data_IF_627170156847
#
_entry.id   IF_627170156847
#
_cell.length_a   1.000
_cell.length_b   1.000
_cell.length_c   1.000
_cell.angle_alpha   90.00
_cell.angle_beta   90.00
_cell.angle_gamma   90.00
#
_symmetry.space_group_name_H-M   'P 1'
#
loop_
_entity.id
_entity.type
_entity.pdbx_description
1 polymer ?
#
# COMPACT_ATOMS: atom_id res chain seq x y z
N UNK A 1 1.09 -17.34 11.05
CA UNK A 1 0.65 -16.35 10.79
C UNK A 1 1.60 -15.05 11.68
N UNK A 2 1.80 -15.39 13.18
CA UNK A 2 2.28 -14.30 13.68
C UNK A 2 3.42 -14.15 13.17
N UNK A 3 4.38 -14.29 12.38
CA UNK A 3 5.26 -13.52 11.39
C UNK A 3 4.75 -12.57 10.85
N UNK A 4 3.98 -13.05 9.71
CA UNK A 4 3.89 -12.04 9.10
C UNK A 4 2.80 -10.79 9.83
N UNK A 5 1.83 -11.41 10.65
CA UNK A 5 1.05 -9.79 10.97
C UNK A 5 1.83 -9.03 12.01
N UNK A 6 3.17 -9.92 12.71
CA UNK A 6 4.05 -8.82 13.04
C UNK A 6 4.40 -8.15 12.78
N UNK A 7 5.19 -8.78 10.97
CA UNK A 7 6.12 -7.99 10.03
C UNK A 7 5.50 -6.72 9.88
N UNK A 8 3.87 -7.19 9.39
CA UNK A 8 3.08 -5.77 8.67
C UNK A 8 2.63 -5.01 10.22
N UNK A 9 2.56 -5.22 11.09
CA UNK A 9 2.48 -4.38 12.21
C UNK A 9 3.73 -3.52 12.52
N UNK A 10 5.13 -3.65 12.46
CA UNK A 10 6.05 -3.36 12.49
C UNK A 10 6.30 -2.31 11.27
N UNK A 11 5.85 -2.66 9.88
CA UNK A 11 5.42 -1.78 8.58
C UNK A 11 4.84 -0.88 9.06
N UNK A 12 3.64 -1.14 9.58
CA UNK A 12 2.68 0.18 9.56
C UNK A 12 3.50 0.80 10.76
N UNK A 13 4.36 0.70 11.62
CA UNK A 13 4.68 1.11 13.02
C UNK A 13 5.84 2.29 11.98
N UNK A 14 6.59 1.54 11.95
CA UNK A 14 8.27 2.27 10.90
C UNK A 14 7.37 3.22 9.65
N UNK A 15 6.76 3.45 8.88
CA UNK A 15 5.45 4.11 8.15
C UNK A 15 4.25 4.83 8.24
N UNK A 16 4.35 4.77 9.91
CA UNK A 16 2.61 5.06 10.07
C UNK A 16 2.25 6.46 10.14
N UNK A 17 3.13 7.38 9.38
CA UNK A 17 2.58 8.83 9.06
C UNK A 17 2.41 8.68 7.12
N UNK A 18 2.41 7.27 6.84
CA UNK A 18 2.59 7.51 5.29
C UNK A 18 1.16 6.00 4.75
N UNK A 19 1.05 5.06 5.36
CA UNK A 19 0.36 3.97 5.64
C UNK A 19 -0.46 3.94 6.71
N UNK A 20 -1.43 2.99 6.45
CA UNK A 20 -2.13 2.03 7.36
C UNK A 20 -2.06 0.78 7.11
N UNK A 21 -2.62 -0.29 7.71
CA UNK A 21 -2.54 -1.40 7.88
C UNK A 21 -4.49 -1.77 7.84
N UNK A 22 -5.14 -2.51 7.60
CA UNK A 22 -6.35 -2.97 7.70
C UNK A 22 -6.15 -4.29 7.46
N UNK A 23 -7.34 -5.09 7.79
CA UNK A 23 -8.01 -6.22 8.36
C UNK A 23 -9.05 -6.64 7.42
N UNK A 24 -9.41 -7.27 6.32
CA UNK A 24 -10.34 -7.11 5.26
C UNK A 24 -10.79 -8.39 4.71
N UNK A 25 -12.21 -8.54 4.72
CA UNK A 25 -13.10 -9.93 4.64
C UNK A 25 -12.37 -9.45 2.52
N UNK A 26 -11.96 -10.62 2.35
CA UNK A 26 -11.54 -10.42 0.75
C UNK A 26 -13.04 -10.91 0.41
N UNK A 27 -14.26 -11.50 0.53
CA UNK A 27 -15.30 -11.73 -0.08
C UNK A 27 -16.03 -10.10 0.20
N UNK A 28 -15.72 -9.55 0.72
CA UNK A 28 -16.89 -8.38 0.79
C UNK A 28 -16.10 -7.24 0.45
N UNK A 29 -14.73 -7.20 0.70
CA UNK A 29 -14.10 -6.17 0.29
C UNK A 29 -13.00 -6.31 -1.37
N UNK A 30 -12.75 -7.66 -1.78
CA UNK A 30 -11.81 -7.87 -2.95
C UNK A 30 -10.52 -7.69 -2.65
N UNK A 31 -10.15 -6.90 -1.62
CA UNK A 31 -8.86 -6.33 -1.57
C UNK A 31 -7.90 -8.00 -1.44
N UNK A 32 -7.81 -8.35 0.09
CA UNK A 32 -7.10 -9.44 0.48
C UNK A 32 -7.65 -9.76 1.83
N UNK A 33 -7.15 -10.55 3.02
CA UNK A 33 -7.06 -10.54 4.54
C UNK A 33 -6.43 -9.47 4.67
N UNK A 34 -5.25 -9.10 4.46
CA UNK A 34 -4.12 -7.88 5.44
C UNK A 34 -4.13 -6.94 4.23
N UNK A 35 -4.64 -5.70 4.19
CA UNK A 35 -4.06 -4.18 3.15
C UNK A 35 -3.76 -3.46 3.77
N UNK A 36 -2.54 -2.98 3.06
CA UNK A 36 -1.85 -1.60 3.42
C UNK A 36 -2.54 -0.55 2.33
N UNK A 37 -2.88 0.67 2.94
CA UNK A 37 -2.99 1.79 2.12
C UNK A 37 -2.05 2.73 2.39
N UNK A 38 -2.04 3.82 1.37
CA UNK A 38 -1.59 5.16 2.35
C UNK A 38 -2.14 6.12 2.56
N UNK A 39 -1.51 6.45 4.04
CA UNK A 39 -2.62 7.16 4.45
C UNK A 39 -3.52 7.92 4.14
N UNK A 40 -4.41 8.32 4.16
CA UNK A 40 -5.65 9.50 3.82
C UNK A 40 -5.76 9.22 2.06
N UNK A 41 -5.62 8.49 1.52
CA UNK A 41 -5.31 7.89 0.02
C UNK A 41 -5.92 6.46 -0.29
N UNK A 42 -7.49 6.39 -0.86
CA UNK A 42 -8.01 5.30 -1.37
C UNK A 42 -7.18 4.85 -2.47
N UNK A 43 -6.59 5.61 -3.14
CA UNK A 43 -6.07 5.34 -4.81
C UNK A 43 -4.99 4.14 -5.00
N UNK A 44 -4.42 3.85 -4.09
CA UNK A 44 -3.23 2.48 -3.60
C UNK A 44 -3.44 1.92 -3.16
N UNK A 45 -2.96 0.43 -3.38
CA UNK A 45 -2.99 -0.54 -1.98
C UNK A 45 -1.88 -1.89 -2.29
N UNK A 46 -1.55 -2.13 -0.99
CA UNK A 46 -0.87 -3.18 -1.11
C UNK A 46 -1.95 -5.04 -0.20
N UNK A 47 -1.99 -5.43 -1.07
CA UNK A 47 -2.91 -6.42 -0.38
C UNK A 47 -2.60 -8.38 -0.76
N UNK A 48 -2.63 -8.57 0.20
CA UNK A 48 -2.57 -9.89 0.73
C UNK A 48 -3.50 -10.61 1.34
N UNK A 49 -3.70 -11.96 0.29
CA UNK A 49 -4.44 -12.70 0.69
C UNK A 49 -4.28 -14.40 0.93
N UNK A 50 -4.67 -14.64 1.98
CA UNK A 50 -4.01 -16.34 2.81
C UNK A 50 -5.06 -17.51 2.05
N UNK A 51 -3.93 -18.44 1.74
CA UNK A 51 -4.18 -19.63 0.80
C UNK A 51 -4.30 -20.62 1.62
N UNK A 52 -5.05 -21.94 1.80
CA UNK A 52 -5.27 -22.80 3.22
C UNK A 52 -5.30 -24.03 1.55
N UNK A 53 -4.26 -24.83 2.43
CA UNK A 53 -4.25 -26.15 1.31
C UNK A 53 -4.41 -27.27 2.56
N UNK A 54 -5.19 -28.42 1.71
CA UNK A 54 -4.93 -29.59 2.72
C UNK A 54 -5.87 -29.31 3.97
N UNK A 55 -6.31 -28.78 4.51
CA UNK A 55 -6.92 -28.61 5.64
C UNK A 55 -8.63 -28.52 5.74
N UNK A 56 -9.06 -29.61 6.82
CA UNK A 56 -10.71 -29.31 6.80
C UNK A 56 -10.89 -27.91 7.09
N UNK A 57 -11.78 -26.97 6.46
CA UNK A 57 -11.90 -25.98 6.89
C UNK A 57 -12.46 -25.76 8.55
N UNK A 58 -13.43 -26.65 8.96
CA UNK A 58 -13.50 -26.89 10.53
C UNK A 58 -12.46 -26.61 11.27
N UNK A 59 -11.29 -26.49 10.59
CA UNK A 59 -9.97 -26.09 12.11
C UNK A 59 -9.43 -24.57 12.35
N UNK A 60 -10.13 -23.86 13.20
CA UNK A 60 -9.82 -23.21 13.71
C UNK A 60 -8.28 -22.57 14.22
N UNK A 61 -7.33 -23.63 13.90
CA UNK A 61 -6.30 -23.55 14.27
C UNK A 61 -5.09 -23.37 12.88
N UNK A 62 -6.01 -23.83 11.84
CA UNK A 62 -5.32 -23.94 10.49
C UNK A 62 -4.91 -22.84 10.02
N UNK A 63 -3.51 -22.89 9.10
CA UNK A 63 -2.56 -22.05 9.33
C UNK A 63 -2.29 -22.05 7.74
N UNK A 64 -2.42 -20.27 6.80
CA UNK A 64 -2.10 -20.91 5.55
C UNK A 64 -1.09 -21.57 5.32
N UNK A 65 -0.84 -22.06 4.44
CA UNK A 65 0.40 -22.67 3.45
C UNK A 65 1.12 -21.71 2.15
N UNK A 66 0.48 -20.48 1.67
CA UNK A 66 0.69 -19.98 0.94
C UNK A 66 -0.21 -18.50 1.14
N UNK A 67 0.64 -17.44 0.78
CA UNK A 67 0.03 -15.76 0.58
C UNK A 67 0.14 -15.46 -1.04
N UNK A 68 -1.33 -15.07 -1.51
CA UNK A 68 -0.95 -14.08 -2.78
C UNK A 68 -1.20 -12.90 -2.60
N UNK A 69 0.01 -11.81 -2.93
CA UNK A 69 0.00 -10.34 -3.08
C UNK A 69 -0.37 -9.74 -4.14
N UNK A 70 -0.84 -8.52 -4.02
CA UNK A 70 -0.92 -7.55 -5.21
C UNK A 70 -0.76 -6.30 -5.02
N UNK A 71 -0.13 -5.83 -5.39
CA UNK A 71 0.18 -3.76 -5.47
C UNK A 71 -0.90 -3.42 -6.74
N UNK A 72 -1.56 -2.76 -6.06
CA UNK A 72 -2.98 -2.11 -7.14
C UNK A 72 -2.75 -0.19 -7.17
N UNK A 73 -3.26 -0.16 -8.15
CA UNK A 73 -3.13 1.75 -8.29
C UNK A 73 -4.88 1.92 -9.20
N UNK A 74 -5.71 2.85 -8.41
CA UNK A 74 -7.08 3.12 -8.61
C UNK A 74 -6.56 4.37 -9.89
N UNK A 75 -6.41 4.14 -10.85
CA UNK A 75 -6.75 5.26 -12.14
C UNK A 75 -7.85 5.11 -12.50
N UNK A 76 -7.69 6.91 -12.86
CA UNK A 76 -8.95 7.42 -13.88
C UNK A 76 -9.03 7.17 -14.94
N UNK A 77 -9.69 6.32 -15.39
CA UNK A 77 -10.03 6.03 -17.09
C UNK A 77 -10.40 7.25 -18.10
N UNK A 78 -10.37 7.21 -19.32
CA UNK A 78 -10.63 8.87 -20.00
C UNK A 78 -12.02 8.39 -19.94
N UNK A 79 -12.49 7.39 -20.23
CA UNK A 79 -14.20 7.16 -19.97
C UNK A 79 -14.94 7.98 -19.04
N UNK A 80 -13.91 8.67 -17.53
CA UNK A 80 -14.68 8.78 -16.67
C UNK A 80 -14.75 7.92 -15.15
N UNK A 81 -15.08 6.41 -15.26
CA UNK A 81 -14.51 5.33 -14.35
C UNK A 81 -13.17 5.39 -14.14
N UNK A 82 -13.56 4.60 -12.68
CA UNK A 82 -12.14 4.06 -11.71
C UNK A 82 -11.83 3.12 -12.05
N UNK A 83 -10.62 2.18 -12.30
CA UNK A 83 -10.49 1.18 -12.24
C UNK A 83 -9.06 0.99 -11.53
N UNK A 84 -9.13 -0.53 -11.08
CA UNK A 84 -8.07 -0.92 -10.25
C UNK A 84 -7.16 -1.64 -11.31
N UNK A 85 -6.12 -1.35 -11.12
CA UNK A 85 -4.80 -2.10 -12.04
C UNK A 85 -3.84 -2.59 -11.04
N UNK A 86 -3.70 -3.74 -11.73
CA UNK A 86 -2.26 -4.80 -10.80
C UNK A 86 -1.02 -4.19 -11.47
N UNK A 87 -0.04 -3.72 -10.57
CA UNK A 87 1.05 -3.12 -11.01
C UNK A 87 1.94 -4.50 -10.92
N UNK A 88 1.91 -5.23 -9.62
CA UNK A 88 2.90 -6.22 -9.30
C UNK A 88 2.00 -7.21 -8.33
N UNK A 89 2.08 -8.41 -8.98
CA UNK A 89 1.96 -9.65 -7.91
C UNK A 89 2.28 -10.91 -7.72
N UNK A 90 2.23 -11.78 -6.79
CA UNK A 90 2.93 -13.01 -6.58
C UNK A 90 2.41 -13.90 -5.49
N UNK A 91 2.84 -14.94 -5.71
CA UNK A 91 2.58 -15.94 -4.21
C UNK A 91 3.55 -16.45 -3.84
N UNK A 92 3.37 -16.47 -2.41
CA UNK A 92 5.10 -17.24 -1.60
C UNK A 92 4.21 -18.00 -0.83
N UNK A 93 5.35 -18.75 -0.75
CA UNK A 93 4.68 -20.05 0.64
C UNK A 93 5.32 -19.88 1.99
N UNK A 94 4.23 -20.51 2.87
CA UNK A 94 4.57 -20.20 4.03
C UNK A 94 6.26 -20.18 4.63
N UNK A 95 6.65 -21.04 4.23
CA UNK A 95 7.95 -21.10 4.48
C UNK A 95 8.68 -19.63 3.95
N UNK A 96 8.45 -19.08 2.96
CA UNK A 96 9.11 -17.65 2.60
C UNK A 96 8.33 -16.90 2.98
N UNK A 97 8.11 -16.55 4.17
CA UNK A 97 7.35 -15.95 4.28
C UNK A 97 7.87 -13.86 5.15
N UNK A 98 9.34 -13.79 5.25
CA UNK A 98 10.00 -13.05 5.04
C UNK A 98 10.04 -12.09 3.42
N UNK A 99 10.06 -12.94 2.41
CA UNK A 99 9.74 -12.35 0.98
C UNK A 99 8.76 -11.68 1.06
N UNK A 100 7.51 -12.26 1.29
CA UNK A 100 6.00 -10.82 1.36
C UNK A 100 6.27 -9.71 2.28
N UNK A 101 7.16 -10.04 3.20
CA UNK A 101 7.29 -8.82 4.55
C UNK A 101 8.16 -7.82 3.48
N UNK A 102 9.05 -8.43 2.86
CA UNK A 102 10.24 -7.40 1.50
C UNK A 102 9.30 -7.18 1.03
N UNK A 103 8.16 -7.51 0.28
CA UNK A 103 7.79 -6.68 -1.11
C UNK A 103 6.89 -5.94 -0.39
N UNK A 104 5.89 -5.95 0.82
CA UNK A 104 5.27 -4.60 1.29
C UNK A 104 6.57 -3.92 1.72
N UNK A 105 7.23 -4.13 2.80
CA UNK A 105 7.96 -2.92 2.83
C UNK A 105 8.64 -1.95 1.89
N UNK A 106 8.94 -2.78 0.29
CA UNK A 106 9.44 -2.24 -1.25
C UNK A 106 7.98 -1.40 -1.29
N UNK A 107 7.19 -1.67 -1.25
CA UNK A 107 5.82 -1.00 -1.42
C UNK A 107 5.55 0.50 -0.12
N UNK A 108 5.63 0.02 0.57
CA UNK A 108 5.83 1.20 1.44
C UNK A 108 6.41 2.11 1.36
N UNK A 109 7.91 2.13 1.29
CA UNK A 109 9.16 2.58 1.23
C UNK A 109 8.84 3.69 -0.25
N UNK A 110 7.88 2.84 -1.32
CA UNK A 110 7.67 3.68 -2.54
C UNK A 110 6.21 4.93 -2.45
N UNK A 111 5.48 4.26 -1.66
CA UNK A 111 4.35 5.78 -1.13
C UNK A 111 4.59 6.54 -0.57
N UNK A 112 5.80 6.06 0.81
CA UNK A 112 6.87 7.43 1.59
C UNK A 112 7.22 8.44 0.39
N UNK A 113 8.38 7.90 -0.66
CA UNK A 113 9.09 8.81 -1.93
C UNK A 113 7.82 9.12 -2.54
N UNK A 114 6.85 8.67 -2.63
CA UNK A 114 5.64 9.60 -3.37
C UNK A 114 5.23 10.26 -2.63
N UNK A 115 5.14 9.88 -1.71
CA UNK A 115 4.19 11.45 -0.86
C UNK A 115 4.98 12.70 -0.96
N UNK A 116 6.40 12.51 -0.30
CA UNK A 116 7.42 13.55 0.35
C UNK A 116 7.91 14.45 -1.01
N UNK A 117 7.66 13.43 -2.62
CA UNK A 117 8.18 14.17 -3.50
C UNK A 117 6.54 15.38 -3.84
N UNK A 118 5.39 14.97 -3.77
CA UNK A 118 4.75 15.56 -3.66
C UNK A 118 4.16 16.52 -2.73
N UNK A 119 4.62 16.56 -1.37
CA UNK A 119 4.61 17.67 -0.34
C UNK A 119 5.91 18.47 -0.56
N UNK A 120 7.41 18.08 -1.60
CA UNK A 120 8.07 19.40 -2.39
C UNK A 120 7.87 20.05 -3.39
N UNK A 121 7.04 19.08 -4.03
CA UNK A 121 6.59 20.13 -5.14
C UNK A 121 5.09 20.99 -4.75
N UNK A 122 4.51 20.72 -3.76
CA UNK A 122 3.86 21.62 -3.33
C UNK A 122 4.12 22.98 -2.63
N UNK A 123 5.20 22.70 -1.58
CA UNK A 123 5.64 23.78 -0.84
C UNK A 123 6.22 24.74 -2.05
N UNK A 124 6.77 24.09 -3.02
CA UNK A 124 7.72 25.22 -3.84
C UNK A 124 6.62 25.55 -4.96
N UNK A 125 5.46 25.39 -4.98
CA UNK A 125 4.15 25.78 -5.81
C UNK A 125 3.59 27.21 -4.50
N UNK A 126 3.73 26.86 -3.88
CA UNK A 126 3.44 27.96 -2.81
C UNK A 126 4.04 29.00 -2.74
N UNK A 127 5.40 29.17 -2.77
CA UNK A 127 6.05 30.02 -2.91
C UNK A 127 6.65 30.91 -4.16
N UNK A 128 5.29 31.40 -5.01
CA UNK A 128 5.45 32.33 -5.55
C UNK A 128 6.21 33.23 -5.90
N UNK A 129 6.61 33.89 -7.20
CA UNK A 129 8.04 34.59 -7.43
C UNK A 129 7.39 35.94 -6.47
N UNK A 130 8.55 36.25 -5.83
CA UNK A 130 9.09 36.95 -4.99
C UNK A 130 8.75 39.11 -5.65
N UNK A 131 8.24 39.42 -5.09
CA UNK A 131 7.48 40.90 -5.65
C UNK A 131 8.71 41.38 -6.13
N UNK A 132 8.34 42.06 -7.70
CA UNK A 132 9.61 42.44 -8.51
C UNK A 132 9.92 44.01 -7.95
N UNK A 133 11.03 44.29 -8.26
CA UNK A 133 11.48 45.38 -7.67
C UNK A 133 10.85 46.52 -8.03
N UNK A 134 10.53 47.64 -7.42
CA UNK A 134 9.79 48.78 -7.72
C UNK A 134 11.03 49.63 -9.18
N UNK A 135 10.27 49.71 -10.15
CA UNK A 135 10.52 50.47 -11.58
C UNK A 135 10.55 51.96 -11.23
N UNK A 136 12.07 52.51 -10.31
CA UNK A 136 12.04 53.72 -10.67
C UNK A 136 12.02 54.41 -11.87
N UNK A 137 10.84 55.07 -12.20
CA UNK A 137 11.07 56.46 -13.23
C UNK A 137 11.34 57.10 -13.28
N UNK A 138 12.63 57.75 -14.27
CA UNK A 138 12.87 58.88 -14.71
C UNK A 138 12.56 59.17 -15.91
#
# INVERSE_FOLDING_TARGET
MKRLSTGLEQIECDYSRFIDLEDEDPETFGAGHFVLYPDGESHARFAIEEHYTGTDWSDPDRLPTSWSWKAEERTRQPAGDYQWSTHASGRVQAADVDQLIDHARAWAQSVRAQTLRTESFDATGRAGPGPAPPSHRL
#
